data_IF_258256858738
#
_entry.id   IF_258256858738
#
_cell.length_a   1.000
_cell.length_b   1.000
_cell.length_c   1.000
_cell.angle_alpha   90.00
_cell.angle_beta   90.00
_cell.angle_gamma   90.00
#
_symmetry.space_group_name_H-M   'P 1'
#
loop_
_entity.id
_entity.type
_entity.pdbx_description
1 polymer ?
#
# COMPACT_ATOMS: atom_id res chain seq x y z
N UNK A 1 29.86 -16.08 -27.68
CA UNK A 1 29.82 -17.17 -27.35
C UNK A 1 28.71 -17.77 -26.35
N UNK A 2 28.04 -17.13 -25.55
CA UNK A 2 27.05 -16.68 -24.17
C UNK A 2 25.48 -17.22 -24.75
N UNK A 3 25.26 -17.02 -26.30
CA UNK A 3 23.28 -17.37 -26.67
C UNK A 3 22.81 -18.76 -26.61
N UNK A 4 23.94 -19.29 -27.05
CA UNK A 4 23.35 -20.98 -27.12
C UNK A 4 23.04 -21.80 -25.48
N UNK A 5 23.91 -21.44 -24.49
CA UNK A 5 23.45 -22.01 -22.97
C UNK A 5 22.57 -21.81 -22.68
N UNK A 6 21.70 -20.85 -22.71
CA UNK A 6 20.70 -20.35 -22.18
C UNK A 6 19.33 -20.78 -23.18
N UNK A 7 19.46 -21.16 -24.05
CA UNK A 7 18.65 -21.81 -24.74
C UNK A 7 18.34 -23.41 -24.45
N UNK A 8 19.13 -23.64 -24.40
CA UNK A 8 19.23 -25.20 -23.91
C UNK A 8 18.67 -25.61 -22.69
N UNK A 9 18.89 -24.77 -21.60
CA UNK A 9 17.48 -24.75 -20.10
C UNK A 9 16.67 -24.51 -19.88
N UNK A 10 16.17 -23.69 -21.13
CA UNK A 10 14.90 -23.93 -21.43
C UNK A 10 14.40 -24.61 -21.78
N UNK A 11 15.04 -24.92 -22.93
CA UNK A 11 14.54 -26.63 -23.61
C UNK A 11 14.66 -27.46 -22.45
N UNK A 12 15.13 -28.06 -22.06
CA UNK A 12 15.16 -28.79 -20.72
C UNK A 12 14.21 -28.57 -19.70
N UNK A 13 14.11 -27.00 -19.00
CA UNK A 13 12.68 -26.98 -18.32
C UNK A 13 10.95 -27.54 -18.72
N UNK A 14 11.05 -27.15 -20.18
CA UNK A 14 10.23 -26.88 -20.62
C UNK A 14 9.61 -28.52 -20.89
N UNK A 15 11.09 -29.12 -21.81
CA UNK A 15 10.39 -31.09 -21.49
C UNK A 15 10.20 -31.56 -19.83
N UNK A 16 11.04 -31.13 -19.23
CA UNK A 16 10.69 -32.04 -18.04
C UNK A 16 9.05 -31.18 -17.58
N UNK A 17 8.81 -30.20 -17.30
CA UNK A 17 7.20 -29.46 -17.39
C UNK A 17 5.95 -30.68 -18.32
N UNK A 18 6.52 -31.13 -19.51
CA UNK A 18 5.73 -31.62 -19.98
C UNK A 18 6.17 -33.07 -20.16
N UNK A 19 6.70 -33.74 -19.20
CA UNK A 19 7.33 -35.31 -19.13
C UNK A 19 5.95 -35.48 -18.01
N UNK A 20 5.82 -34.13 -16.60
CA UNK A 20 5.40 -34.09 -15.92
C UNK A 20 3.77 -34.27 -15.79
N UNK A 21 3.94 -33.76 -16.76
CA UNK A 21 2.29 -33.43 -17.40
C UNK A 21 1.37 -34.70 -17.57
N UNK A 22 2.34 -35.35 -18.49
CA UNK A 22 1.91 -37.07 -19.44
C UNK A 22 1.92 -38.01 -18.39
N UNK A 23 2.47 -38.00 -16.96
CA UNK A 23 1.79 -38.76 -15.96
C UNK A 23 0.87 -38.47 -15.23
N UNK A 24 0.77 -37.08 -14.68
CA UNK A 24 -0.22 -36.88 -13.97
C UNK A 24 -1.87 -36.38 -14.91
N UNK A 25 -2.46 -37.51 -14.77
CA UNK A 25 -3.83 -36.94 -15.36
C UNK A 25 -4.36 -35.50 -15.51
N UNK A 26 -5.03 -35.25 -16.30
CA UNK A 26 -6.24 -34.12 -16.39
C UNK A 26 -6.22 -33.65 -14.63
N UNK A 27 -7.36 -34.15 -14.25
CA UNK A 27 -7.42 -33.96 -12.63
C UNK A 27 -6.14 -33.89 -11.36
N UNK A 28 -4.63 -33.98 -12.19
CA UNK A 28 -3.61 -33.86 -11.39
C UNK A 28 -3.12 -32.27 -12.13
N UNK A 29 -3.56 -31.64 -12.86
CA UNK A 29 -3.43 -30.58 -13.36
C UNK A 29 -4.44 -29.28 -12.41
N UNK A 30 -5.07 -30.08 -12.54
CA UNK A 30 -6.16 -28.75 -11.58
C UNK A 30 -6.15 -29.41 -10.04
N UNK A 31 -5.80 -29.92 -9.73
CA UNK A 31 -5.31 -29.85 -8.03
C UNK A 31 -4.35 -29.16 -7.58
N UNK A 32 -3.36 -28.84 -8.63
CA UNK A 32 -2.09 -27.41 -8.21
C UNK A 32 -3.03 -26.27 -8.35
N UNK A 33 -3.74 -25.94 -8.78
CA UNK A 33 -4.44 -24.74 -8.87
C UNK A 33 -5.91 -24.99 -8.45
N UNK A 34 -6.33 -24.83 -6.93
CA UNK A 34 -7.55 -24.46 -6.32
C UNK A 34 -6.74 -23.11 -6.05
N UNK A 35 -6.71 -21.55 -6.33
CA UNK A 35 -6.29 -20.42 -6.20
C UNK A 35 -7.07 -20.28 -5.27
N UNK A 36 -8.07 -20.96 -4.30
CA UNK A 36 -9.11 -20.71 -3.54
C UNK A 36 -9.41 -21.98 -2.52
N UNK A 37 -8.74 -21.61 -0.78
CA UNK A 37 -9.56 -22.61 0.13
C UNK A 37 -10.83 -22.58 0.36
N UNK A 38 -11.74 -23.88 0.12
CA UNK A 38 -13.52 -23.10 -0.15
C UNK A 38 -13.78 -22.63 1.30
N UNK A 39 -12.91 -22.86 2.15
CA UNK A 39 -13.78 -22.06 3.57
C UNK A 39 -12.30 -20.90 4.11
N UNK A 40 -11.90 -20.28 3.07
CA UNK A 40 -11.26 -19.20 3.09
C UNK A 40 -12.09 -17.66 2.61
N UNK A 41 -12.00 -16.54 3.78
CA UNK A 41 -12.36 -15.00 3.33
C UNK A 41 -11.35 -14.18 2.51
N UNK A 42 -12.04 -14.35 1.54
CA UNK A 42 -11.47 -13.15 0.31
C UNK A 42 -10.71 -11.73 0.23
N UNK A 43 -9.24 -11.37 0.87
CA UNK A 43 -9.36 -9.98 1.18
C UNK A 43 -8.59 -9.34 0.31
N UNK A 44 -8.84 -8.43 -0.79
CA UNK A 44 -8.14 -7.83 -1.04
C UNK A 44 -7.65 -6.46 -0.22
N UNK A 45 -6.31 -5.59 -0.96
CA UNK A 45 -6.05 -4.55 -0.27
C UNK A 45 -5.17 -3.68 -1.36
N UNK A 46 -4.59 -2.50 -1.12
CA UNK A 46 -3.55 -1.65 -1.46
C UNK A 46 -2.40 -2.53 -1.17
N UNK A 47 -1.55 -2.36 -1.54
CA UNK A 47 -0.03 -2.92 -1.70
C UNK A 47 0.49 -2.50 -0.77
N UNK A 48 0.43 -0.85 -0.28
CA UNK A 48 0.84 -0.28 0.76
C UNK A 48 0.34 -0.79 2.43
N UNK A 49 -0.37 -1.39 2.46
CA UNK A 49 -1.37 -2.67 3.77
C UNK A 49 -0.74 -3.83 4.11
N UNK A 50 0.02 -4.28 3.04
CA UNK A 50 0.05 -5.65 2.78
C UNK A 50 0.80 -6.03 4.06
N UNK A 51 1.91 -5.41 4.26
CA UNK A 51 2.82 -5.41 5.93
C UNK A 51 2.18 -5.73 7.01
N UNK A 52 1.19 -4.50 7.24
CA UNK A 52 0.22 -4.60 8.18
C UNK A 52 -0.87 -5.53 8.33
N UNK A 53 -1.15 -5.93 6.75
CA UNK A 53 -2.67 -7.39 6.93
C UNK A 53 -1.74 -8.77 6.74
N UNK A 54 -0.38 -8.79 6.60
CA UNK A 54 0.04 -10.17 7.11
C UNK A 54 -0.17 -10.35 8.17
N UNK A 55 0.79 -9.39 8.79
CA UNK A 55 0.49 -9.59 10.56
C UNK A 55 -0.28 -10.10 10.90
N UNK A 56 -1.69 -9.30 10.57
CA UNK A 56 -2.65 -9.02 11.39
C UNK A 56 -3.84 -10.30 10.82
N UNK A 57 -3.71 -10.49 9.51
CA UNK A 57 -3.89 -11.84 8.97
C UNK A 57 -3.34 -13.06 9.89
N UNK A 58 -2.66 -12.85 10.42
CA UNK A 58 -1.99 -14.32 11.23
C UNK A 58 -2.89 -14.35 12.20
N UNK A 59 -2.13 -12.96 12.92
CA UNK A 59 -2.86 -13.08 14.46
C UNK A 59 -4.36 -13.50 14.51
N UNK A 60 -5.19 -12.83 13.22
CA UNK A 60 -6.81 -13.20 13.54
C UNK A 60 -6.90 -15.15 13.13
N UNK A 61 -6.54 -15.36 11.67
CA UNK A 61 -5.99 -17.23 11.84
C UNK A 61 -5.76 -17.96 13.18
N UNK A 62 -4.64 -17.20 13.75
CA UNK A 62 -4.53 -18.41 14.72
C UNK A 62 -5.96 -18.03 16.21
N UNK A 63 -6.05 -16.90 16.28
CA UNK A 63 -7.26 -16.93 16.91
C UNK A 63 -8.41 -17.62 16.86
N UNK A 64 -8.44 -17.24 15.20
CA UNK A 64 -10.44 -18.12 15.01
C UNK A 64 -10.34 -19.19 14.48
N UNK A 65 -8.86 -19.45 13.82
CA UNK A 65 -9.03 -20.78 12.95
C UNK A 65 -9.43 -20.52 11.71
N UNK A 66 -10.20 -19.49 11.37
CA UNK A 66 -10.39 -19.10 9.75
C UNK A 66 -9.25 -18.83 9.09
N UNK A 67 -9.45 -18.97 7.93
CA UNK A 67 -8.47 -18.84 6.96
C UNK A 67 -8.99 -17.54 6.18
N UNK A 68 -7.40 -16.40 5.83
CA UNK A 68 -7.50 -15.24 4.97
C UNK A 68 -6.85 -15.53 3.96
N UNK A 69 -7.35 -15.65 2.52
CA UNK A 69 -6.76 -15.37 1.51
C UNK A 69 -6.34 -14.02 1.09
N UNK A 70 -5.23 -13.58 1.00
CA UNK A 70 -5.09 -12.40 1.45
C UNK A 70 -4.23 -12.23 -0.41
N UNK A 71 -4.57 -10.91 -0.86
CA UNK A 71 -3.87 -9.99 -2.04
C UNK A 71 -4.27 -8.78 -1.92
N UNK A 72 -2.28 -8.34 -1.69
CA UNK A 72 -2.04 -7.02 -2.08
C UNK A 72 -1.38 -6.73 -3.31
N UNK A 73 -1.49 -5.49 -3.84
CA UNK A 73 -1.81 -5.05 -5.24
C UNK A 73 -1.82 -3.29 -5.19
N UNK A 74 -1.53 -3.01 -6.59
CA UNK A 74 -1.94 -1.75 -6.69
C UNK A 74 -3.14 -1.43 -6.72
N UNK A 75 -3.28 0.04 -5.66
CA UNK A 75 -4.84 0.26 -5.29
C UNK A 75 -5.39 1.12 -6.81
N UNK A 76 -5.11 1.49 -7.82
CA UNK A 76 -5.87 2.05 -8.53
C UNK A 76 -5.86 0.43 -9.74
N UNK A 77 -5.43 -0.38 -9.77
CA UNK A 77 -5.83 -1.54 -11.00
C UNK A 77 -6.69 -2.19 -10.31
N UNK A 78 -6.86 -2.86 -8.72
CA UNK A 78 -7.87 -3.36 -8.23
C UNK A 78 -8.96 -2.97 -8.15
N UNK A 79 -8.49 -1.52 -7.70
CA UNK A 79 -10.44 -0.61 -7.82
C UNK A 79 -10.74 -0.65 -9.45
N UNK A 80 -10.09 -0.29 -10.40
CA UNK A 80 -10.68 -0.52 -11.88
C UNK A 80 -11.03 -1.83 -12.10
N UNK A 81 -10.91 -2.68 -11.39
CA UNK A 81 -10.89 -4.27 -11.60
C UNK A 81 -12.13 -5.04 -10.75
N UNK A 82 -12.11 -4.31 -9.87
CA UNK A 82 -13.39 -4.23 -9.05
C UNK A 82 -15.16 -3.56 -9.95
N UNK A 83 -14.69 -2.21 -10.01
CA UNK A 83 -15.45 -1.19 -10.95
C UNK A 83 -15.78 -1.71 -12.40
N UNK A 84 -14.89 -2.74 -13.05
CA UNK A 84 -15.18 -3.16 -14.51
C UNK A 84 -15.56 -4.69 -14.01
N UNK A 85 -15.84 -5.08 -13.18
CA UNK A 85 -16.43 -6.87 -13.10
C UNK A 85 -15.81 -7.97 -13.33
N UNK A 86 -14.06 -7.08 -13.38
CA UNK A 86 -12.91 -8.13 -13.68
C UNK A 86 -12.78 -9.36 -12.49
N UNK A 87 -12.75 -8.78 -11.76
CA UNK A 87 -12.10 -9.33 -10.10
C UNK A 87 -13.45 -9.15 -9.14
N UNK A 88 -13.16 -9.87 -7.89
CA UNK A 88 -14.19 -10.38 -7.64
C UNK A 88 -13.18 -10.75 -5.75
N UNK A 89 -13.72 -10.01 -4.70
CA UNK A 89 -13.46 -10.06 -3.10
C UNK A 89 -14.25 -9.92 -2.32
N UNK A 90 -14.24 -10.40 -1.28
CA UNK A 90 -15.31 -10.37 -0.17
C UNK A 90 -14.64 -9.00 0.90
N UNK A 91 -13.57 -9.16 0.87
CA UNK A 91 -13.64 -7.83 1.77
C UNK A 91 -11.86 -7.01 0.94
N UNK A 92 -12.47 -5.83 0.97
CA UNK A 92 -11.38 -4.38 0.12
C UNK A 92 -10.69 -3.60 1.02
N UNK A 93 -10.03 -3.66 1.43
CA UNK A 93 -8.94 -2.74 1.78
C UNK A 93 -8.70 -1.67 0.93
N UNK A 94 -9.40 -0.64 0.59
CA UNK A 94 -9.21 0.21 -0.27
C UNK A 94 -8.65 1.85 0.03
N UNK A 95 -7.77 2.30 -0.91
CA UNK A 95 -7.07 3.50 -0.72
C UNK A 95 -7.55 4.80 -1.36
N UNK A 96 -7.85 5.95 -1.06
CA UNK A 96 -8.90 7.06 -1.50
C UNK A 96 -9.94 6.47 -0.88
N UNK A 97 -10.59 7.53 -0.17
CA UNK A 97 -12.52 7.59 0.26
C UNK A 97 -13.19 7.50 -1.08
N UNK A 98 -12.75 8.39 -2.48
CA UNK A 98 -13.76 7.78 -3.64
C UNK A 98 -13.83 6.96 -4.20
N UNK A 99 -12.96 5.93 -4.05
CA UNK A 99 -13.06 4.12 -4.78
C UNK A 99 -14.31 3.67 -3.18
N UNK A 100 -14.07 3.53 -2.42
CA UNK A 100 -15.72 3.24 -2.08
C UNK A 100 -16.73 3.77 -2.29
N UNK A 101 -16.93 5.16 -2.08
CA UNK A 101 -17.93 5.83 -2.37
C UNK A 101 -18.39 5.24 -3.87
N UNK A 102 -17.63 5.32 -5.16
CA UNK A 102 -17.49 4.49 -6.19
C UNK A 102 -18.32 3.22 -6.16
N UNK A 103 -17.89 2.52 -5.39
CA UNK A 103 -18.19 0.89 -5.09
C UNK A 103 -19.61 0.83 -4.62
N UNK A 104 -19.36 1.80 -3.36
CA UNK A 104 -20.88 1.89 -2.96
C UNK A 104 -22.23 2.05 -4.07
N UNK A 105 -22.07 3.43 -4.60
CA UNK A 105 -22.54 4.05 -5.92
C UNK A 105 -23.15 3.14 -7.04
N UNK A 106 -22.31 2.03 -7.59
CA UNK A 106 -22.11 0.56 -8.04
C UNK A 106 -22.97 -0.21 -7.25
N UNK A 107 -22.98 -0.28 -6.22
CA UNK A 107 -24.14 -1.76 -6.00
C UNK A 107 -23.03 -2.85 -5.81
N UNK A 108 -21.49 -2.44 -5.53
CA UNK A 108 -20.55 -3.21 -4.99
C UNK A 108 -20.17 -3.41 -4.19
N UNK A 109 -20.10 -2.58 -3.03
CA UNK A 109 -20.14 -2.64 -1.58
C UNK A 109 -21.28 -2.16 -0.74
N UNK A 110 -21.67 -3.50 0.32
CA UNK A 110 -22.85 -3.35 0.93
C UNK A 110 -22.37 -2.46 2.10
N UNK A 111 -21.02 -2.16 2.60
CA UNK A 111 -20.85 -1.08 3.58
C UNK A 111 -19.59 -1.15 3.18
N UNK A 112 -18.95 0.08 3.87
CA UNK A 112 -17.77 0.40 4.23
C UNK A 112 -17.60 1.05 5.42
N UNK A 113 -16.37 1.02 6.27
CA UNK A 113 -15.55 1.79 7.29
C UNK A 113 -14.57 2.14 7.22
N UNK A 114 -13.91 3.56 8.19
CA UNK A 114 -12.53 3.87 8.25
C UNK A 114 -11.62 2.46 8.62
N UNK A 115 -10.20 2.42 8.24
CA UNK A 115 -9.87 1.57 8.01
C UNK A 115 -8.61 2.02 9.13
N UNK A 116 -7.62 2.72 8.41
CA UNK A 116 -6.21 4.07 9.17
C UNK A 116 -6.13 4.91 8.14
N UNK A 117 -5.34 5.94 8.39
CA UNK A 117 -4.67 6.78 7.82
C UNK A 117 -3.16 6.29 7.83
N UNK A 118 -2.64 7.78 6.33
CA UNK A 118 -1.35 7.72 6.59
C UNK A 118 -0.91 9.13 6.55
N UNK A 119 0.32 9.50 6.21
CA UNK A 119 0.57 10.97 6.52
C UNK A 119 1.66 10.96 5.32
N UNK A 120 2.41 12.02 5.11
CA UNK A 120 3.26 12.20 4.16
C UNK A 120 5.00 13.20 4.77
N UNK A 121 5.72 12.88 4.80
CA UNK A 121 6.67 13.48 5.43
C UNK A 121 8.18 13.53 4.73
N UNK A 122 9.15 14.58 5.21
CA UNK A 122 10.33 14.54 4.65
C UNK A 122 11.42 13.46 5.10
N UNK A 123 12.30 12.75 4.19
CA UNK A 123 12.86 12.03 4.92
C UNK A 123 14.13 12.10 4.38
N UNK A 124 15.29 12.26 5.54
CA UNK A 124 16.82 12.24 5.62
C UNK A 124 17.52 11.45 5.53
N UNK A 125 18.68 11.05 5.27
CA UNK A 125 19.74 9.84 5.77
C UNK A 125 20.08 10.42 6.99
N UNK A 126 20.57 9.49 8.28
CA UNK A 126 20.78 9.85 9.12
C UNK A 126 21.28 10.20 9.39
N UNK A 127 21.30 11.22 10.76
CA UNK A 127 22.35 12.54 10.91
C UNK A 127 21.94 13.72 10.01
N UNK A 128 21.10 13.79 9.20
CA UNK A 128 20.81 14.79 8.04
C UNK A 128 22.17 15.91 7.55
N UNK A 129 22.66 15.08 6.82
CA UNK A 129 23.79 15.54 6.48
C UNK A 129 24.06 16.72 5.40
N UNK A 130 22.36 16.84 5.19
CA UNK A 130 22.51 18.04 3.78
C UNK A 130 21.76 19.39 5.04
N UNK A 131 20.94 19.09 6.48
CA UNK A 131 20.83 20.10 7.32
C UNK A 131 19.42 20.41 7.17
N UNK A 132 18.52 19.86 6.57
CA UNK A 132 17.09 20.05 5.79
C UNK A 132 16.69 19.95 7.05
N UNK A 133 15.49 20.76 7.11
CA UNK A 133 14.57 21.78 8.19
C UNK A 133 13.16 21.18 8.07
N UNK A 134 12.93 22.08 6.75
CA UNK A 134 11.75 21.96 6.36
C UNK A 134 11.64 21.56 4.78
N UNK A 135 10.40 22.28 4.23
CA UNK A 135 10.12 21.75 2.44
C UNK A 135 10.82 22.82 2.07
N UNK A 136 11.09 24.32 2.92
CA UNK A 136 11.48 25.31 1.74
C UNK A 136 13.21 24.64 1.68
N UNK A 137 13.68 23.87 2.71
CA UNK A 137 14.85 23.90 2.00
C UNK A 137 14.96 22.61 1.16
N UNK A 138 14.45 22.21 0.26
CA UNK A 138 14.50 21.44 -0.60
C UNK A 138 14.38 21.98 -2.25
N UNK A 139 14.42 23.82 -2.28
CA UNK A 139 14.76 24.51 -3.15
C UNK A 139 15.92 25.15 -2.74
N UNK A 140 16.61 25.04 -1.90
CA UNK A 140 18.15 25.60 -1.48
C UNK A 140 18.94 25.29 -2.29
N UNK A 141 19.94 25.38 -3.32
CA UNK A 141 20.94 25.10 -4.16
C UNK A 141 21.65 24.70 -3.46
N UNK A 142 21.91 22.98 -4.52
CA UNK A 142 22.78 22.16 -3.93
C UNK A 142 21.82 21.01 -2.90
N UNK A 143 21.02 21.29 -2.68
CA UNK A 143 20.21 20.05 -2.42
C UNK A 143 19.70 18.89 -3.37
N UNK A 144 20.31 17.89 -3.00
CA UNK A 144 19.93 16.57 -4.05
C UNK A 144 18.45 16.14 -3.49
N UNK A 145 17.17 16.30 -4.53
CA UNK A 145 16.08 15.95 -4.03
C UNK A 145 16.05 14.73 -4.70
N UNK A 146 15.20 13.97 -4.28
CA UNK A 146 14.59 12.27 -4.57
C UNK A 146 13.57 12.27 -4.75
N UNK A 147 12.33 11.93 -5.90
CA UNK A 147 10.97 12.43 -5.46
C UNK A 147 10.17 11.27 -6.04
N UNK A 148 9.26 10.45 -5.94
CA UNK A 148 8.90 9.17 -6.41
C UNK A 148 7.50 10.21 -7.47
N UNK A 149 7.43 10.69 -8.58
CA UNK A 149 6.81 11.08 -9.22
C UNK A 149 6.08 10.26 -10.15
N UNK A 150 7.05 9.05 -10.33
CA UNK A 150 6.62 8.39 -11.35
C UNK A 150 5.56 7.00 -10.95
N UNK A 151 5.68 7.37 -9.24
CA UNK A 151 5.02 5.77 -8.60
C UNK A 151 3.64 6.16 -9.21
N UNK A 152 3.00 4.71 -9.07
CA UNK A 152 1.67 4.88 -9.58
C UNK A 152 0.66 5.35 -8.91
N UNK A 153 -0.42 6.05 -9.10
CA UNK A 153 -1.69 6.65 -7.97
C UNK A 153 -2.03 5.52 -7.24
N UNK A 154 -2.08 5.99 -6.16
CA UNK A 154 -2.09 7.55 -5.80
C UNK A 154 -1.04 7.91 -5.02
N UNK A 155 0.29 6.96 -5.15
CA UNK A 155 1.97 7.50 -4.36
C UNK A 155 2.36 8.66 -4.88
N UNK A 156 2.34 8.95 -6.39
CA UNK A 156 2.91 10.25 -6.84
C UNK A 156 1.76 11.60 -6.76
N UNK A 157 0.95 10.95 -6.37
CA UNK A 157 -0.26 12.87 -6.68
C UNK A 157 -0.18 13.20 -5.47
N UNK A 158 0.16 12.76 -4.08
CA UNK A 158 0.45 13.94 -2.83
C UNK A 158 1.84 14.37 -2.98
N UNK A 159 2.75 13.98 -3.52
CA UNK A 159 3.72 14.34 -3.11
C UNK A 159 3.86 15.78 -4.66
N UNK A 160 2.92 15.18 -5.55
CA UNK A 160 2.91 16.93 -6.54
C UNK A 160 1.70 18.16 -6.36
N UNK A 161 1.15 17.24 -4.90
CA UNK A 161 0.31 17.92 -4.32
C UNK A 161 0.58 19.09 -3.67
N UNK A 162 1.38 18.63 -2.43
CA UNK A 162 2.45 18.78 -1.84
C UNK A 162 3.11 20.63 -2.56
N UNK A 163 4.15 19.46 -3.37
CA UNK A 163 4.99 20.45 -4.18
C UNK A 163 4.04 22.00 -4.70
N UNK A 164 2.55 21.61 -5.10
CA UNK A 164 1.88 23.10 -6.34
C UNK A 164 1.40 23.63 -4.90
N UNK A 165 0.95 23.35 -3.69
CA UNK A 165 0.28 23.56 -2.57
C UNK A 165 1.14 24.39 -1.75
N UNK A 166 2.46 24.13 -1.65
CA UNK A 166 3.91 25.08 -0.96
C UNK A 166 3.90 26.18 -1.87
N UNK A 167 3.89 26.11 -3.60
CA UNK A 167 4.60 26.97 -4.45
C UNK A 167 5.90 26.75 -4.97
N UNK A 168 6.78 25.68 -4.15
CA UNK A 168 7.78 25.38 -4.95
C UNK A 168 8.42 24.21 -6.07
N UNK A 169 7.25 23.92 -7.09
CA UNK A 169 7.59 22.96 -7.25
C UNK A 169 8.76 23.29 -8.68
N UNK A 170 9.03 24.21 -9.24
CA UNK A 170 9.49 24.65 -10.21
C UNK A 170 11.00 24.82 -9.14
N UNK A 171 11.40 25.36 -7.81
CA UNK A 171 12.58 25.16 -7.60
C UNK A 171 13.18 23.77 -6.98
N UNK A 172 11.92 22.82 -6.30
CA UNK A 172 12.51 21.94 -6.15
C UNK A 172 12.92 20.88 -7.40
N UNK A 173 12.05 20.75 -8.77
CA UNK A 173 12.19 20.38 -9.58
C UNK A 173 13.75 20.89 -10.01
N UNK A 174 14.40 21.84 -10.09
CA UNK A 174 15.43 21.96 -10.66
C UNK A 174 16.57 21.17 -9.35
N UNK A 175 16.57 20.70 -8.45
CA UNK A 175 17.47 20.65 -7.46
C UNK A 175 16.88 18.42 -7.23
N UNK A 176 15.87 18.13 -8.58
CA UNK A 176 15.37 16.67 -8.50
C UNK A 176 16.96 15.80 -9.37
N UNK A 177 17.63 15.14 -8.38
CA UNK A 177 18.68 13.85 -9.07
C UNK A 177 17.91 12.77 -9.60
N UNK A 178 16.47 12.46 -8.77
CA UNK A 178 15.87 11.11 -9.22
C UNK A 178 14.58 11.52 -8.90
N UNK A 179 14.15 10.95 -10.26
CA UNK A 179 12.43 10.57 -10.05
C UNK A 179 12.06 9.14 -10.03
N UNK A 180 11.89 8.11 -9.23
CA UNK A 180 11.61 7.17 -9.11
C UNK A 180 9.88 6.85 -8.97
N UNK A 181 9.32 6.03 -9.61
CA UNK A 181 8.59 4.79 -10.06
C UNK A 181 8.52 3.70 -8.63
N UNK A 182 9.32 3.22 -8.02
CA UNK A 182 9.31 2.55 -6.57
C UNK A 182 9.49 3.46 -5.60
N UNK A 183 8.68 3.20 -4.50
CA UNK A 183 9.53 4.33 -3.41
C UNK A 183 10.02 3.38 -2.43
N UNK A 184 10.40 2.12 -2.56
CA UNK A 184 11.07 0.99 -1.51
C UNK A 184 12.46 1.24 -2.09
N UNK A 185 12.55 1.16 -3.86
CA UNK A 185 13.98 1.67 -4.15
C UNK A 185 14.68 3.16 -3.65
N UNK A 186 13.31 4.09 -4.13
CA UNK A 186 14.64 5.19 -3.91
C UNK A 186 14.64 5.69 -2.22
N UNK A 187 13.74 5.11 -1.02
CA UNK A 187 14.58 4.99 0.07
C UNK A 187 15.21 4.39 0.27
N UNK A 188 15.83 3.40 -0.37
CA UNK A 188 17.21 2.41 -0.70
C UNK A 188 18.57 3.37 -0.65
N UNK A 189 18.17 4.04 -2.45
CA UNK A 189 18.91 5.24 -2.68
C UNK A 189 19.13 6.04 -1.96
N UNK A 190 18.15 6.69 -1.01
CA UNK A 190 18.52 7.74 -0.03
C UNK A 190 19.48 7.34 0.78
N UNK A 191 19.29 6.13 1.59
CA UNK A 191 19.83 5.36 2.62
C UNK A 191 21.40 5.42 1.96
N UNK A 192 21.69 4.98 0.78
CA UNK A 192 22.78 4.83 -0.06
C UNK A 192 23.45 6.47 -0.45
N UNK A 193 22.79 7.10 0.09
CA UNK A 193 23.20 8.87 -0.08
C UNK A 193 23.70 9.24 -1.65
N UNK A 194 22.91 8.74 -2.54
CA UNK A 194 22.47 9.42 -4.10
C UNK A 194 21.67 10.42 -3.99
N UNK A 195 20.86 10.90 -2.72
CA UNK A 195 20.29 12.05 -2.29
C UNK A 195 20.15 12.38 -1.25
N UNK A 196 19.82 13.94 -0.91
CA UNK A 196 19.82 14.29 0.51
C UNK A 196 18.17 14.28 0.89
N UNK A 197 17.13 13.73 0.29
CA UNK A 197 15.78 14.21 0.67
C UNK A 197 15.37 13.77 -0.04
N UNK A 198 13.93 13.28 0.48
CA UNK A 198 12.35 12.71 -0.40
C UNK A 198 11.28 13.10 0.22
N UNK A 199 10.37 13.34 -0.30
CA UNK A 199 8.53 13.11 0.25
C UNK A 199 8.21 12.23 -0.02
N UNK A 200 7.85 11.21 0.81
CA UNK A 200 7.56 9.92 0.90
C UNK A 200 6.29 9.58 2.29
N UNK A 201 5.78 8.45 2.18
CA UNK A 201 4.62 8.51 2.74
C UNK A 201 5.22 7.57 4.35
N UNK A 202 4.81 8.23 5.47
CA UNK A 202 5.26 8.23 6.89
C UNK A 202 5.41 7.12 7.28
N UNK A 203 5.02 5.63 6.93
CA UNK A 203 4.75 4.37 7.23
C UNK A 203 5.96 3.65 6.78
N UNK A 204 6.96 4.52 5.68
CA UNK A 204 7.98 4.09 5.40
C UNK A 204 9.30 4.33 6.18
N UNK A 205 9.06 4.77 7.61
CA UNK A 205 9.84 5.25 8.90
C UNK A 205 10.45 4.24 9.47
N UNK A 206 8.30 3.17 9.44
CA UNK A 206 8.82 2.61 10.39
C UNK A 206 9.24 0.87 9.98
N UNK A 207 9.39 1.09 8.69
CA UNK A 207 10.12 -0.21 8.18
C UNK A 207 11.58 -0.64 8.41
N UNK A 208 11.71 -1.89 9.02
CA UNK A 208 12.74 -2.62 9.42
C UNK A 208 14.19 -2.16 8.73
N UNK A 209 13.93 -2.18 7.53
CA UNK A 209 15.22 -2.16 6.49
C UNK A 209 15.72 -0.81 6.53
N UNK A 210 14.69 0.54 7.29
CA UNK A 210 15.25 1.97 6.69
C UNK A 210 14.83 2.49 8.51
N UNK A 211 13.97 2.25 9.31
CA UNK A 211 14.20 2.96 10.36
C UNK A 211 15.16 3.44 11.20
N UNK A 212 16.21 2.22 11.43
CA UNK A 212 17.41 2.88 12.11
C UNK A 212 18.65 3.77 11.34
N UNK A 213 18.29 3.80 10.08
CA UNK A 213 19.21 4.49 8.64
C UNK A 213 18.49 6.39 8.25
N UNK A 214 17.49 6.39 8.84
CA UNK A 214 16.98 7.61 8.30
C UNK A 214 16.35 8.82 9.85
N UNK A 215 15.82 9.40 8.89
CA UNK A 215 15.08 10.66 9.77
C UNK A 215 14.30 11.05 9.25
N UNK A 216 13.32 11.61 9.89
CA UNK A 216 12.22 12.44 9.02
C UNK A 216 11.77 13.53 10.08
N UNK A 217 11.02 14.43 9.39
CA UNK A 217 10.29 15.95 9.75
C UNK A 217 8.91 15.88 9.11
N UNK A 218 7.63 16.15 9.78
CA UNK A 218 6.53 16.70 9.41
C UNK A 218 6.56 17.40 8.23
N UNK A 219 5.67 17.18 7.51
CA UNK A 219 4.90 18.24 6.44
C UNK A 219 4.00 19.55 7.09
N UNK A 220 3.28 20.63 6.60
CA UNK A 220 2.33 21.25 7.31
C UNK A 220 1.44 20.50 6.29
N UNK A 221 -0.01 20.07 7.37
CA UNK A 221 -1.09 19.09 6.95
C UNK A 221 -1.77 20.15 5.56
N UNK A 222 -1.60 21.54 5.97
CA UNK A 222 -2.02 22.44 5.18
C UNK A 222 -1.81 21.98 3.20
N UNK A 223 -0.71 21.56 3.07
CA UNK A 223 -0.23 21.05 1.38
C UNK A 223 -0.71 19.70 1.43
N UNK A 224 -1.06 18.84 2.19
CA UNK A 224 -1.39 17.90 2.16
C UNK A 224 -2.70 17.64 1.31
N UNK A 225 -2.86 17.16 0.00
CA UNK A 225 -4.33 16.63 -0.20
C UNK A 225 -5.05 15.63 1.10
N UNK A 226 -6.43 15.51 1.58
CA UNK A 226 -7.09 14.30 2.54
C UNK A 226 -7.12 13.15 1.84
N UNK A 227 -7.44 13.18 0.49
CA UNK A 227 -8.11 11.88 -0.46
C UNK A 227 -7.43 10.86 0.18
N UNK A 228 -5.59 10.94 -0.49
CA UNK A 228 -4.90 10.29 -0.31
C UNK A 228 -4.50 9.71 1.11
N UNK A 229 -5.05 10.38 2.04
CA UNK A 229 -4.37 9.84 3.54
C UNK A 229 -5.48 8.73 3.47
N UNK A 230 -6.82 8.16 3.74
CA UNK A 230 -7.52 7.44 3.70
C UNK A 230 -7.27 6.18 3.29
N UNK A 231 -7.37 5.22 4.15
CA UNK A 231 -7.96 3.61 3.67
C UNK A 231 -9.34 3.65 4.52
N UNK A 232 -9.91 2.72 3.61
CA UNK A 232 -11.04 1.86 4.02
C UNK A 232 -11.00 0.56 4.15
N UNK A 233 -12.23 0.35 5.08
CA UNK A 233 -12.51 -1.71 4.75
C UNK A 233 -13.94 -1.41 4.29
N UNK A 234 -14.10 -2.40 3.14
CA UNK A 234 -15.34 -2.54 2.48
C UNK A 234 -15.31 -4.10 2.65
N UNK A 235 -17.04 -4.04 3.21
CA UNK A 235 -17.47 -5.52 2.64
C UNK A 235 -18.06 -5.32 0.94
N UNK A 236 -17.71 -6.38 0.20
CA UNK A 236 -18.35 -6.52 -0.95
C UNK A 236 -19.35 -7.24 -1.46
N UNK A 237 -20.43 -7.14 -2.32
CA UNK A 237 -21.66 -8.03 -2.71
C UNK A 237 -21.29 -9.67 -2.86
N UNK A 238 -20.62 -9.60 -3.25
CA UNK A 238 -19.41 -11.09 -3.02
C UNK A 238 -19.41 -12.19 -2.31
N UNK A 239 -19.57 -11.47 -0.97
CA UNK A 239 -19.36 -12.25 0.93
C UNK A 239 -20.22 -13.30 0.28
N UNK A 240 -19.89 -14.55 1.04
CA UNK A 240 -20.36 -15.97 0.95
C UNK A 240 -21.29 -16.20 2.69
N UNK A 241 -20.06 -15.56 3.50
CA UNK A 241 -20.30 -15.20 4.53
C UNK A 241 -20.55 -13.87 5.29
N UNK A 242 -21.67 -12.95 5.34
CA UNK A 242 -21.34 -11.88 5.63
C UNK A 242 -21.12 -11.62 7.46
N UNK A 243 -21.06 -13.32 7.82
CA UNK A 243 -20.85 -12.95 9.49
C UNK A 243 -19.18 -12.96 9.83
N UNK A 244 -18.91 -14.24 8.58
CA UNK A 244 -17.12 -14.39 9.28
C UNK A 244 -16.76 -13.09 8.58
N UNK A 245 -16.93 -12.45 7.25
CA UNK A 245 -16.50 -11.19 6.85
C UNK A 245 -16.83 -9.52 7.90
N UNK A 246 -17.93 -9.88 8.76
CA UNK A 246 -18.13 -8.70 9.92
C UNK A 246 -17.01 -9.01 11.16
N UNK A 247 -16.78 -10.18 11.69
CA UNK A 247 -15.81 -10.24 12.35
C UNK A 247 -14.54 -10.41 12.39
N UNK A 248 -14.43 -10.67 11.09
CA UNK A 248 -12.73 -10.22 10.39
C UNK A 248 -12.64 -8.51 10.50
N UNK A 249 -13.49 -7.42 10.32
CA UNK A 249 -13.78 -6.14 10.11
C UNK A 249 -13.41 -5.64 11.50
N UNK A 250 -14.42 -6.38 12.33
CA UNK A 250 -14.39 -6.31 13.46
C UNK A 250 -13.18 -6.36 14.69
N UNK A 251 -12.63 -7.26 13.92
CA UNK A 251 -10.95 -7.62 14.59
C UNK A 251 -9.98 -6.40 13.87
N UNK A 252 -10.10 -6.26 12.26
CA UNK A 252 -9.09 -5.01 11.59
C UNK A 252 -9.34 -3.93 12.68
N UNK A 253 -10.43 -3.57 12.49
CA UNK A 253 -11.02 -2.29 13.77
C UNK A 253 -11.14 -2.37 15.33
N UNK A 254 -10.82 -2.78 15.54
CA UNK A 254 -10.55 -3.37 16.99
C UNK A 254 -9.10 -2.40 17.64
N UNK A 255 -9.22 -2.53 18.57
CA UNK A 255 -7.81 -2.07 19.61
C UNK A 255 -6.88 -2.64 18.68
N UNK A 256 -6.83 -3.92 19.34
CA UNK A 256 -5.75 -4.88 18.61
C UNK A 256 -5.40 -4.80 17.26
N UNK A 257 -6.19 -4.88 16.36
CA UNK A 257 -6.19 -4.81 15.28
C UNK A 257 -5.40 -3.13 14.48
N UNK A 258 -5.61 -2.38 15.03
CA UNK A 258 -5.47 -1.20 15.10
C UNK A 258 -3.76 -0.91 15.53
N UNK A 259 -3.90 -1.44 16.67
CA UNK A 259 -1.96 -1.66 17.30
C UNK A 259 -0.72 -2.58 16.18
N UNK A 260 -2.05 -2.93 15.24
CA UNK A 260 -0.69 -3.56 14.32
C UNK A 260 -0.81 -2.29 12.98
N UNK A 261 -1.90 -1.79 13.13
CA UNK A 261 -1.22 -0.72 11.77
C UNK A 261 -0.85 0.44 13.02
N UNK A 262 -0.54 0.50 13.71
CA UNK A 262 0.46 1.59 14.17
C UNK A 262 1.66 1.40 14.38
N UNK A 263 1.76 0.18 14.60
CA UNK A 263 3.66 -0.33 14.40
C UNK A 263 4.16 -0.77 13.15
N UNK A 264 2.93 -0.64 12.24
CA UNK A 264 3.72 -0.30 10.55
C UNK A 264 3.14 1.15 10.01
N UNK A 265 3.41 2.25 11.13
CA UNK A 265 3.33 3.57 10.76
C UNK A 265 1.87 3.94 10.19
N UNK A 266 0.92 3.53 10.35
CA UNK A 266 -0.26 4.33 10.02
C UNK A 266 -0.57 4.92 11.31
N UNK A 267 -1.67 6.08 10.71
CA UNK A 267 -2.91 5.95 11.90
C UNK A 267 -3.66 5.57 12.47
N UNK A 268 -4.00 5.03 13.86
CA UNK A 268 -5.11 4.38 13.55
C UNK A 268 -6.16 5.02 14.36
N UNK A 269 -7.51 4.43 14.02
CA UNK A 269 -8.49 5.66 13.86
C UNK A 269 -8.80 5.70 15.35
N UNK A 270 -8.79 4.89 16.33
CA UNK A 270 -8.78 4.93 17.62
C UNK A 270 -8.13 6.10 18.11
N UNK A 271 -7.11 6.63 17.44
CA UNK A 271 -6.02 7.17 18.40
C UNK A 271 -6.83 8.97 18.09
N UNK A 272 -6.60 10.29 18.85
CA UNK A 272 -7.03 10.94 18.86
C UNK A 272 -7.16 12.16 17.32
N UNK A 273 -5.57 11.53 16.73
CA UNK A 273 -5.78 12.08 15.27
C UNK A 273 -6.35 11.73 14.63
N UNK A 274 -6.79 10.24 14.58
CA UNK A 274 -7.40 9.32 13.56
C UNK A 274 -9.00 9.77 13.50
N UNK A 275 -9.83 10.01 15.00
CA UNK A 275 -10.81 10.48 15.13
C UNK A 275 -11.29 11.78 14.64
N UNK A 276 -10.28 12.94 14.96
CA UNK A 276 -10.29 14.14 14.00
C UNK A 276 -10.31 13.67 12.62
N UNK A 277 -9.56 13.22 11.99
CA UNK A 277 -9.59 13.07 10.50
C UNK A 277 -10.74 12.20 9.88
N UNK A 278 -11.77 10.94 10.79
CA UNK A 278 -12.78 10.65 10.41
C UNK A 278 -13.73 11.83 10.17
N UNK A 279 -13.69 12.85 11.13
CA UNK A 279 -14.62 13.80 11.04
C UNK A 279 -14.34 14.45 9.97
N UNK A 280 -13.37 14.97 10.31
CA UNK A 280 -12.48 15.96 9.12
C UNK A 280 -12.65 15.84 7.72
N UNK A 281 -12.41 14.18 7.06
CA UNK A 281 -12.92 13.75 5.91
C UNK A 281 -14.39 13.23 5.71
N UNK A 282 -15.38 13.21 6.67
CA UNK A 282 -16.03 12.14 6.69
C UNK A 282 -16.48 11.37 6.10
N UNK A 283 -15.19 10.38 6.93
CA UNK A 283 -15.48 8.90 6.28
C UNK A 283 -15.95 8.17 7.29
N UNK A 284 -17.17 8.09 7.04
CA UNK A 284 -18.31 6.96 7.79
C UNK A 284 -18.40 6.01 7.36
N UNK A 285 -19.02 4.98 8.39
CA UNK A 285 -19.88 3.69 8.06
C UNK A 285 -21.26 4.17 7.32
N UNK A 286 -21.30 3.54 6.65
CA UNK A 286 -22.82 3.20 5.31
C UNK A 286 -22.91 1.80 5.18
#
# INVERSE_FOLDING_TARGET
>A
MKFKEIDESRRGFLKGALAAAAIAGPEAMLAGYTPFKPDSLQVWSCGGLSEAFNELNAVYESKTGHNIQYTGAFAGELGKSLLALQGKTEVFGARVLEFSQKLRKAGLSLRFRPLCFTDYVLVVPKGNPAGIRDLKDLAEPGVRVMLPLRASPPGSGPVKGILKNSGLTELVMKNMVANGSCVIQMMCDLVDGKGDVSIIEKRLTTHDRFKDKIEYMPIDEKLILPGPLTFTLNIMKYVKDEKLADDFADFVCSVEGQEIFERHGFTSIHSARGLELIERFGVKDV
#
